data_IF_196431745376
#
_entry.id   IF_196431745376
#
_cell.length_a   1.000
_cell.length_b   1.000
_cell.length_c   1.000
_cell.angle_alpha   90.00
_cell.angle_beta   90.00
_cell.angle_gamma   90.00
#
_symmetry.space_group_name_H-M   'P 1'
#
loop_
_entity.id
_entity.type
_entity.pdbx_description
1 polymer ?
#
# COMPACT_ATOMS: atom_id res chain seq x y z
N UNK A 1 2.84 -10.47 7.70
CA UNK A 1 2.79 -11.21 6.23
C UNK A 1 2.52 -10.24 5.49
N UNK A 2 2.67 -9.25 5.50
CA UNK A 2 2.76 -7.75 4.77
C UNK A 2 4.34 -6.70 4.91
N UNK A 3 5.71 -7.72 5.12
CA UNK A 3 6.72 -7.26 5.31
C UNK A 3 7.36 -6.41 3.70
N UNK A 4 8.03 -5.05 3.75
CA UNK A 4 8.63 -4.50 2.59
C UNK A 4 9.50 -5.72 1.64
N UNK A 5 9.01 -5.70 0.55
CA UNK A 5 9.75 -7.04 -0.62
C UNK A 5 9.20 -8.26 -0.31
N UNK A 6 8.22 -8.14 0.43
CA UNK A 6 7.28 -9.78 0.33
C UNK A 6 6.61 -9.38 -1.00
N UNK A 7 6.19 -10.53 -1.59
CA UNK A 7 5.31 -11.06 -2.71
C UNK A 7 4.04 -11.11 -2.14
N UNK A 8 2.99 -10.85 -2.94
CA UNK A 8 1.43 -11.34 -2.20
C UNK A 8 0.83 -11.56 -3.51
N UNK A 9 -0.16 -12.26 -3.65
CA UNK A 9 -0.92 -12.83 -4.27
C UNK A 9 -2.47 -12.38 -3.88
N UNK A 10 -3.26 -11.32 -4.55
CA UNK A 10 -4.30 -10.70 -4.68
C UNK A 10 -5.45 -11.78 -5.21
N UNK A 11 -7.34 -11.15 -4.85
CA UNK A 11 -7.63 -12.31 -5.83
C UNK A 11 -8.01 -11.77 -7.41
N UNK A 12 -7.29 -10.83 -7.50
CA UNK A 12 -7.09 -11.34 -9.29
C UNK A 12 -6.34 -11.85 -9.80
N UNK A 13 -5.32 -12.70 -8.68
CA UNK A 13 -4.13 -13.75 -9.38
C UNK A 13 -3.29 -13.10 -9.99
N UNK A 14 -3.14 -11.91 -9.61
CA UNK A 14 -1.55 -11.33 -9.73
C UNK A 14 -0.87 -10.73 -9.11
N UNK A 15 0.64 -11.13 -8.70
CA UNK A 15 1.57 -10.95 -7.82
C UNK A 15 2.11 -9.37 -7.87
N UNK A 16 2.06 -9.03 -6.26
CA UNK A 16 2.25 -7.55 -6.21
C UNK A 16 3.80 -7.70 -5.01
N UNK A 17 4.62 -6.80 -5.26
CA UNK A 17 5.24 -6.83 -4.18
C UNK A 17 4.96 -5.63 -3.23
N UNK A 18 5.60 -5.73 -2.45
CA UNK A 18 5.53 -4.50 -1.01
C UNK A 18 6.41 -3.61 -0.90
N UNK A 19 6.19 -2.63 -1.43
CA UNK A 19 7.31 -1.60 -1.38
C UNK A 19 7.69 -0.87 -0.78
N UNK A 20 6.50 -0.57 0.46
CA UNK A 20 6.27 0.42 1.43
C UNK A 20 5.37 0.37 2.34
N UNK A 21 5.24 0.03 3.57
CA UNK A 21 4.62 0.57 4.92
C UNK A 21 4.87 1.22 5.57
N UNK A 22 3.44 1.93 6.25
CA UNK A 22 4.04 2.81 7.40
C UNK A 22 2.85 2.90 8.05
N UNK A 23 2.46 3.04 9.33
CA UNK A 23 1.45 2.84 10.52
C UNK A 23 0.90 4.63 10.69
N UNK A 24 -0.36 4.65 10.16
CA UNK A 24 -0.79 5.98 11.13
C UNK A 24 -1.76 5.69 11.51
N UNK A 25 -1.90 6.38 12.87
CA UNK A 25 -3.08 6.52 14.19
C UNK A 25 -3.47 4.68 14.61
N UNK A 26 -2.72 3.38 14.23
CA UNK A 26 -3.32 2.44 14.79
C UNK A 26 -3.51 1.25 13.20
N UNK A 27 -3.92 2.34 11.76
CA UNK A 27 -3.97 2.53 10.35
C UNK A 27 -2.64 1.41 9.85
N UNK A 28 -2.49 0.60 9.29
CA UNK A 28 -1.46 -0.27 8.55
C UNK A 28 -1.82 0.48 6.94
N UNK A 29 -0.95 0.86 6.25
CA UNK A 29 -0.57 1.39 4.99
C UNK A 29 0.08 0.70 4.48
N UNK A 30 -0.53 -0.06 3.03
CA UNK A 30 0.63 -0.67 1.85
C UNK A 30 0.61 0.15 0.93
N UNK A 31 1.45 -0.24 0.47
CA UNK A 31 2.26 -0.07 -1.40
C UNK A 31 2.62 -0.85 -1.59
N UNK A 32 1.91 -1.44 -2.76
CA UNK A 32 2.06 -2.58 -3.70
C UNK A 32 1.95 -2.35 -4.79
N UNK A 33 3.39 -3.10 -5.79
CA UNK A 33 3.79 -2.50 -6.88
C UNK A 33 3.46 -4.46 -7.79
N UNK A 34 2.82 -4.36 -8.87
CA UNK A 34 2.53 -5.36 -9.68
C UNK A 34 3.88 -6.01 -10.33
N UNK A 35 4.50 -7.17 -9.99
CA UNK A 35 5.77 -7.58 -10.37
C UNK A 35 6.22 -7.78 -11.44
N UNK A 36 5.10 -8.02 -12.45
CA UNK A 36 4.80 -8.27 -13.81
C UNK A 36 4.45 -6.45 -14.91
N UNK A 37 4.19 -6.00 -14.30
CA UNK A 37 3.96 -4.37 -14.74
C UNK A 37 3.93 -2.90 -13.88
N UNK A 38 5.08 -2.65 -13.64
CA UNK A 38 5.37 -1.53 -12.62
C UNK A 38 4.31 -0.69 -12.44
N UNK A 39 3.53 -0.35 -14.03
CA UNK A 39 2.25 0.73 -13.89
C UNK A 39 1.28 0.54 -13.09
N UNK A 40 1.12 -0.98 -13.05
CA UNK A 40 -0.16 -1.11 -12.08
C UNK A 40 0.30 -1.00 -10.51
N UNK A 41 -0.18 -0.47 -9.76
CA UNK A 41 0.07 0.17 -8.06
C UNK A 41 -1.00 0.33 -7.30
N UNK A 42 -1.12 -0.47 -6.14
CA UNK A 42 -2.75 -0.22 -5.51
C UNK A 42 -1.82 0.32 -3.73
N UNK A 43 -2.48 1.32 -3.62
CA UNK A 43 -2.47 1.83 -2.36
C UNK A 43 -3.56 1.20 -1.49
N UNK A 44 -3.34 0.57 -0.51
CA UNK A 44 -4.10 -0.08 0.37
C UNK A 44 -3.77 -0.18 1.63
N UNK A 45 -5.29 -0.27 2.74
CA UNK A 45 -5.06 -0.16 4.17
C UNK A 45 -5.24 -1.64 4.52
N UNK A 46 -4.74 -2.21 5.72
CA UNK A 46 -4.97 -3.62 6.47
C UNK A 46 -6.16 -3.46 7.29
N UNK A 47 -7.30 -4.01 6.63
CA UNK A 47 -8.12 -4.10 7.51
C UNK A 47 -8.64 -5.67 7.55
N UNK A 48 -8.63 -6.17 9.37
CA UNK A 48 -8.95 -7.68 9.17
C UNK A 48 -7.62 -8.31 8.89
N UNK A 49 -6.88 -8.51 8.42
CA UNK A 49 -5.42 -9.62 8.05
C UNK A 49 -5.78 -9.11 6.15
N UNK A 50 -6.90 -8.66 5.90
CA UNK A 50 -6.85 -8.02 4.57
C UNK A 50 -6.43 -7.22 3.75
N UNK A 51 -5.86 -6.62 2.54
CA UNK A 51 -5.82 -5.45 1.81
C UNK A 51 -6.85 -5.26 1.25
N UNK A 52 -7.51 -3.79 1.89
CA UNK A 52 -8.49 -2.70 0.80
C UNK A 52 -7.89 -2.30 0.31
N UNK A 53 -7.80 -2.26 -0.79
CA UNK A 53 -7.67 -1.02 -2.08
C UNK A 53 -8.19 0.36 -1.89
N UNK A 54 -7.66 1.33 -1.72
CA UNK A 54 -8.01 2.84 -1.72
C UNK A 54 -8.47 3.49 -3.19
N UNK A 55 -9.39 3.26 -3.40
CA UNK A 55 -10.07 3.82 -4.66
C UNK A 55 -10.63 5.07 -4.50
N UNK A 56 -10.71 5.90 -2.92
CA UNK A 56 -11.80 7.17 -2.84
C UNK A 56 -10.63 8.65 -3.34
N UNK A 57 -10.38 9.40 -3.70
CA UNK A 57 -9.76 10.60 -4.28
C UNK A 57 -9.25 11.35 -3.04
N UNK A 58 -10.52 11.86 -1.81
CA UNK A 58 -9.88 12.19 -0.65
C UNK A 58 -9.00 11.43 0.47
N UNK A 59 -8.96 10.12 -0.02
CA UNK A 59 -8.56 9.13 0.80
C UNK A 59 -7.28 9.24 0.33
N UNK A 60 -6.76 9.21 -0.96
CA UNK A 60 -6.04 9.10 -1.54
C UNK A 60 -4.86 10.32 -1.35
N UNK A 61 -5.15 11.40 -1.22
CA UNK A 61 -4.88 12.46 -1.29
C UNK A 61 -3.84 12.29 -0.20
N UNK A 62 -4.87 12.16 1.20
CA UNK A 62 -4.54 12.23 2.41
C UNK A 62 -3.45 11.19 3.00
N UNK A 63 -3.50 9.75 2.52
CA UNK A 63 -2.29 9.22 2.26
C UNK A 63 -1.19 9.55 1.45
N UNK A 64 -1.32 9.89 0.39
CA UNK A 64 -0.28 10.89 -0.51
C UNK A 64 0.52 11.49 0.44
N UNK A 65 -0.27 12.54 0.87
CA UNK A 65 0.58 13.62 2.09
C UNK A 65 1.56 13.03 3.18
N UNK A 66 0.58 12.20 3.72
CA UNK A 66 1.28 11.18 4.51
C UNK A 66 2.44 10.84 4.97
N UNK A 67 2.44 9.83 3.44
CA UNK A 67 3.97 9.09 2.48
C UNK A 67 4.94 10.36 2.30
N UNK A 68 4.68 11.53 2.01
CA UNK A 68 5.71 12.48 1.72
C UNK A 68 5.88 13.12 3.04
N UNK A 69 5.17 13.40 3.90
CA UNK A 69 5.79 13.80 5.44
C UNK A 69 6.43 12.98 5.68
N UNK A 70 6.43 11.52 5.79
CA UNK A 70 7.15 10.87 6.28
C UNK A 70 8.37 10.76 5.87
N UNK A 71 8.45 10.73 3.96
CA UNK A 71 9.48 10.13 3.99
C UNK A 71 10.60 11.86 3.69
N UNK A 72 10.07 13.10 4.17
CA UNK A 72 10.56 14.11 3.91
C UNK A 72 10.88 14.51 5.35
N UNK A 73 10.26 14.44 6.49
CA UNK A 73 10.27 14.83 8.40
C UNK A 73 11.60 14.01 8.54
N UNK A 74 12.51 13.32 7.78
CA UNK A 74 14.15 12.45 8.58
C UNK A 74 14.72 13.26 8.23
#
# INVERSE_FOLDING_TARGET
MFEIGNILTLADDNEYSVVDKFNDNGIIYVFLVDINNNSNIIYGKLENDEIVELSDADELEKIIKLVYEHTHKN
#
